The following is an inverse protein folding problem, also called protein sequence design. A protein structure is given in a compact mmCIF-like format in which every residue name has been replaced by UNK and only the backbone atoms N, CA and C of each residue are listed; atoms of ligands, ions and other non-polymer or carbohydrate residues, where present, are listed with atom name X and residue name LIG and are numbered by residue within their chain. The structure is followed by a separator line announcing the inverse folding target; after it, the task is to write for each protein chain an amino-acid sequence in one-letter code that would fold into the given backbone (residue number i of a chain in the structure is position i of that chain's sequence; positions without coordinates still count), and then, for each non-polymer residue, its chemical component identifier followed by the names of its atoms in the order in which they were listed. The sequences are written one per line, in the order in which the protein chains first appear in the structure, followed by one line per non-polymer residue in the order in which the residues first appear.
data_IF_134787786670
#
_entry.id   IF_134787786670
#
_cell.length_a   1.000
_cell.length_b   1.000
_cell.length_c   1.000
_cell.angle_alpha   90.00
_cell.angle_beta   90.00
_cell.angle_gamma   90.00
#
_symmetry.space_group_name_H-M   'P 1'
#
loop_
_entity.id
_entity.type
_entity.pdbx_description
1 polymer ?
#
# COMPACT_ATOMS: atom_id res chain seq x y z
N UNK A 1 1.23 -0.09 18.63
CA UNK A 1 2.11 -0.08 18.81
C UNK A 1 3.41 1.41 18.36
N UNK A 2 4.53 1.08 18.82
CA UNK A 2 5.66 2.40 18.91
C UNK A 2 5.90 2.43 17.59
N UNK A 3 6.01 3.91 16.67
CA UNK A 3 6.24 4.05 15.51
C UNK A 3 7.33 4.86 15.87
N UNK A 4 8.32 5.14 14.75
CA UNK A 4 8.93 6.42 13.99
C UNK A 4 8.87 6.87 12.78
N UNK A 5 8.34 8.10 13.28
CA UNK A 5 8.35 9.05 11.71
C UNK A 5 10.06 8.98 11.40
N UNK A 6 9.96 9.67 9.75
CA UNK A 6 10.89 10.03 8.87
C UNK A 6 11.46 11.62 9.61
N UNK A 7 11.45 11.67 10.51
CA UNK A 7 11.95 13.15 11.14
C UNK A 7 12.31 12.70 12.84
N UNK A 8 12.15 11.28 13.49
CA UNK A 8 12.86 10.74 14.48
C UNK A 8 11.76 11.07 15.33
N UNK A 9 10.97 11.55 15.19
CA UNK A 9 9.78 11.73 16.15
C UNK A 9 8.88 10.23 16.53
N UNK A 10 8.66 9.60 17.84
CA UNK A 10 8.09 8.46 18.10
C UNK A 10 6.69 8.75 18.98
N UNK A 11 6.00 7.90 17.91
CA UNK A 11 4.21 8.40 18.74
C UNK A 11 3.95 6.52 18.58
N UNK A 12 2.49 6.46 19.51
CA UNK A 12 2.01 5.49 19.66
C UNK A 12 1.24 5.42 18.09
N UNK A 13 0.99 4.25 17.16
CA UNK A 13 0.02 4.26 16.28
C UNK A 13 -0.50 2.96 15.94
N UNK A 14 -2.09 2.54 16.15
CA UNK A 14 -2.78 1.77 16.10
C UNK A 14 -3.23 1.53 14.49
N UNK A 15 -3.17 0.45 13.67
CA UNK A 15 -3.40 -0.04 12.61
C UNK A 15 -4.87 0.34 12.09
N UNK A 16 -5.28 0.84 11.51
CA UNK A 16 -7.13 1.61 11.14
C UNK A 16 -6.90 1.43 10.30
N UNK A 17 -8.08 0.86 9.70
CA UNK A 17 -8.56 1.04 8.39
C UNK A 17 -9.92 0.18 7.54
N UNK A 18 -9.99 0.38 6.83
CA UNK A 18 -11.25 -0.88 6.52
C UNK A 18 -10.92 -2.37 6.74
N UNK A 19 -12.18 -3.31 6.88
CA UNK A 19 -11.43 -4.62 6.96
C UNK A 19 -12.23 -5.17 5.37
N UNK A 20 -10.62 -5.80 4.65
CA UNK A 20 -11.14 -6.61 3.14
C UNK A 20 -11.96 -7.52 3.63
N UNK A 21 -12.97 -7.92 3.02
CA UNK A 21 -13.93 -9.11 3.11
C UNK A 21 -14.16 -9.82 1.48
N UNK A 22 -13.87 -11.12 1.76
CA UNK A 22 -14.76 -11.41 0.11
C UNK A 22 -15.66 -10.88 -0.65
N UNK A 23 -16.76 -10.39 0.06
CA UNK A 23 -18.09 -9.90 -0.12
C UNK A 23 -17.90 -8.51 -0.63
N UNK A 24 -16.86 -7.60 -0.09
CA UNK A 24 -16.60 -5.99 0.11
C UNK A 24 -17.08 -5.50 -2.08
N UNK A 25 -18.26 -5.06 -1.63
CA UNK A 25 -18.61 -4.65 -3.12
C UNK A 25 -18.25 -2.82 -3.82
N UNK A 26 -17.50 -2.51 -2.33
CA UNK A 26 -17.27 -0.73 -2.56
C UNK A 26 -16.73 -0.84 -3.84
N UNK A 27 -16.52 0.82 -4.34
CA UNK A 27 -15.59 0.59 -5.81
C UNK A 27 -14.45 1.20 -5.54
N UNK A 28 -13.78 0.15 -6.38
CA UNK A 28 -12.20 0.30 -6.05
C UNK A 28 -11.77 0.15 -7.45
N UNK A 29 -10.57 0.53 -7.66
CA UNK A 29 -10.05 0.56 -8.87
C UNK A 29 -9.47 -1.33 -9.47
N UNK A 30 -9.75 -1.55 -10.65
CA UNK A 30 -9.47 -3.03 -11.02
C UNK A 30 -8.22 -3.49 -9.88
N UNK A 31 -7.09 -3.03 -9.88
CA UNK A 31 -5.90 -3.25 -9.57
C UNK A 31 -6.13 -3.65 -8.37
N UNK A 32 -6.43 -2.74 -7.91
CA UNK A 32 -6.71 -3.35 -6.15
C UNK A 32 -7.61 -3.97 -5.82
N UNK A 33 -8.66 -4.27 -6.49
CA UNK A 33 -9.81 -5.50 -6.21
C UNK A 33 -8.86 -7.06 -6.47
N UNK A 34 -8.16 -6.53 -7.77
CA UNK A 34 -7.25 -8.14 -8.13
C UNK A 34 -6.48 -8.42 -7.55
N UNK A 35 -5.62 -7.17 -6.38
CA UNK A 35 -4.60 -7.71 -5.35
C UNK A 35 -5.81 -8.40 -3.88
N UNK A 36 -7.05 -7.98 -3.58
CA UNK A 36 -7.45 -8.16 -2.62
C UNK A 36 -7.92 -9.29 -3.02
N UNK A 37 -8.07 -10.27 -4.03
CA UNK A 37 -8.30 -11.82 -4.55
C UNK A 37 -7.06 -11.96 -3.99
N UNK A 38 -5.74 -11.69 -4.29
CA UNK A 38 -4.56 -12.27 -4.29
C UNK A 38 -4.03 -12.47 -2.77
N UNK A 39 -4.34 -11.78 -2.08
CA UNK A 39 -4.06 -11.26 -0.53
C UNK A 39 -5.31 -12.49 -0.09
N UNK A 40 -6.49 -12.46 -0.04
CA UNK A 40 -7.44 -13.46 0.72
C UNK A 40 -6.77 -14.77 0.10
N UNK A 41 -6.70 -14.97 -0.68
CA UNK A 41 -6.13 -16.81 -1.19
C UNK A 41 -4.87 -16.46 -0.23
N UNK A 42 -3.61 -15.89 -0.32
CA UNK A 42 -2.80 -16.02 0.51
C UNK A 42 -2.68 -16.31 1.96
N UNK A 43 -3.87 -15.47 2.82
CA UNK A 43 -3.65 -15.22 3.94
C UNK A 43 -5.06 -15.31 4.42
N UNK A 44 -6.25 -16.37 4.26
CA UNK A 44 -7.50 -16.43 4.35
C UNK A 44 -8.08 -16.89 5.58
N UNK A 45 -7.20 -16.12 6.96
CA UNK A 45 -7.15 -16.34 8.19
C UNK A 45 -6.69 -15.18 8.98
N UNK A 46 -6.39 -13.90 7.83
CA UNK A 46 -6.10 -13.16 8.66
C UNK A 46 -6.83 -12.08 8.37
N UNK A 47 -6.60 -11.04 9.29
CA UNK A 47 -7.52 -10.05 8.85
C UNK A 47 -7.23 -8.84 8.69
N UNK A 48 -6.64 -8.68 7.23
CA UNK A 48 -6.74 -7.53 6.22
C UNK A 48 -7.26 -6.44 6.10
N UNK A 49 -6.11 -5.04 6.47
CA UNK A 49 -6.81 -3.66 6.49
C UNK A 49 -6.58 -3.04 5.04
N UNK A 50 -7.79 -2.27 4.45
CA UNK A 50 -7.36 -1.69 3.76
C UNK A 50 -7.82 0.00 4.01
N UNK A 51 -6.35 0.52 2.78
CA UNK A 51 -6.12 1.96 3.72
C UNK A 51 -5.83 2.28 4.22
N UNK A 52 -4.73 1.76 5.20
CA UNK A 52 -4.64 2.71 6.81
C UNK A 52 -3.42 3.63 6.58
N UNK A 53 -3.78 4.37 7.20
CA UNK A 53 -3.30 5.51 7.73
C UNK A 53 -2.10 5.38 8.25
N UNK A 54 -1.04 6.40 7.78
CA UNK A 54 0.39 6.70 8.25
C UNK A 54 1.00 8.14 8.11
N UNK A 55 1.82 8.16 9.04
CA UNK A 55 2.80 9.33 8.63
C UNK A 55 3.88 9.51 8.75
N UNK A 56 4.58 9.37 7.10
CA UNK A 56 6.16 8.93 7.27
C UNK A 56 6.57 10.51 7.81
N UNK A 57 5.72 11.75 7.41
CA UNK A 57 6.39 13.10 7.30
C UNK A 57 5.56 13.83 8.36
N UNK A 58 5.07 15.10 8.18
CA UNK A 58 3.63 15.97 8.15
C UNK A 58 2.75 15.22 7.65
N UNK A 59 2.56 14.82 6.43
CA UNK A 59 1.75 14.68 5.83
C UNK A 59 1.11 13.09 5.91
N UNK A 60 -0.10 12.86 5.95
CA UNK A 60 -0.73 11.49 6.10
C UNK A 60 -0.54 11.03 4.65
N UNK A 61 0.13 9.66 4.54
CA UNK A 61 -0.22 9.07 3.33
C UNK A 61 -1.04 7.52 3.81
N UNK A 62 -1.13 6.72 2.82
CA UNK A 62 -2.03 5.71 2.90
C UNK A 62 -1.43 4.06 2.59
N UNK A 63 -1.43 3.29 3.63
CA UNK A 63 -0.62 1.88 3.08
C UNK A 63 -2.36 1.30 2.31
N UNK A 64 -1.86 0.37 1.17
CA UNK A 64 -2.89 -0.10 0.40
C UNK A 64 -4.20 -0.69 1.44
N UNK A 65 -2.84 -2.11 1.80
CA UNK A 65 -3.29 -3.00 2.87
C UNK A 65 -2.49 -2.91 3.73
N UNK A 66 -2.91 -3.99 4.91
CA UNK A 66 -1.65 -3.91 5.94
C UNK A 66 -2.35 -5.02 6.86
N UNK A 67 -1.33 -6.32 7.14
CA UNK A 67 -2.18 -7.67 8.05
C UNK A 67 -1.23 -7.03 9.05
N UNK A 68 -2.06 -6.80 10.13
CA UNK A 68 -1.09 -6.65 11.65
C UNK A 68 -0.56 -7.52 12.23
N UNK A 69 -1.48 -8.74 11.91
CA UNK A 69 -0.07 -10.21 12.32
C UNK A 69 0.87 -10.43 12.30
N UNK A 70 0.98 -10.42 10.72
CA UNK A 70 2.69 -10.63 10.24
C UNK A 70 3.60 -9.26 10.00
N UNK A 71 2.89 -8.12 10.53
CA UNK A 71 3.60 -6.64 9.98
C UNK A 71 3.57 -6.57 8.26
N UNK A 72 3.11 -6.94 7.41
CA UNK A 72 2.86 -7.37 6.42
C UNK A 72 1.84 -5.80 5.65
N UNK A 73 3.03 -4.85 5.05
CA UNK A 73 2.38 -3.80 4.46
C UNK A 73 2.38 -4.39 2.83
N UNK A 74 1.60 -4.01 2.20
CA UNK A 74 1.29 -4.29 0.59
C UNK A 74 0.40 -2.96 -0.17
N UNK A 75 0.98 -2.71 -1.36
CA UNK A 75 1.41 -1.48 -2.36
C UNK A 75 1.17 -2.02 -3.51
N UNK A 76 -0.21 -1.53 -4.42
CA UNK A 76 -0.51 -1.75 -5.10
C UNK A 76 -0.20 -0.95 -6.36
N UNK A 77 1.07 -1.24 -7.33
CA UNK A 77 1.37 -0.11 -8.15
C UNK A 77 1.08 -0.05 -9.31
N UNK A 78 0.20 1.04 -9.67
CA UNK A 78 -0.29 0.39 -11.42
C UNK A 78 0.83 1.43 -12.08
N UNK A 79 0.63 1.75 -13.57
CA UNK A 79 1.40 1.86 -14.42
C UNK A 79 1.92 3.42 -13.80
N UNK A 80 1.05 4.14 -13.52
CA UNK A 80 1.84 5.59 -12.74
C UNK A 80 3.09 5.43 -12.22
N UNK A 81 3.31 4.45 -11.25
CA UNK A 81 4.26 5.05 -10.54
C UNK A 81 5.64 4.46 -10.86
N UNK A 82 5.60 4.04 -12.08
CA UNK A 82 6.90 3.30 -12.79
C UNK A 82 7.31 4.66 -13.84
N UNK A 83 6.80 5.33 -14.52
CA UNK A 83 7.20 6.28 -15.49
C UNK A 83 5.77 7.23 -15.21
N UNK A 84 6.50 8.69 -15.90
CA UNK A 84 5.35 9.52 -16.20
C UNK A 84 4.65 9.64 -17.32
N UNK A 85 3.00 9.91 -17.27
CA UNK A 85 2.18 9.39 -18.12
C UNK A 85 1.56 10.39 -17.84
N UNK A 86 0.80 11.16 -19.01
CA UNK A 86 0.42 12.27 -19.03
C UNK A 86 -1.51 11.84 -18.78
N UNK A 87 -1.79 10.66 -19.15
CA UNK A 87 -3.09 10.23 -18.88
C UNK A 87 -3.00 10.35 -17.03
N UNK A 88 -2.20 9.66 -16.53
CA UNK A 88 -2.39 9.95 -14.94
C UNK A 88 -1.48 10.94 -14.09
N UNK A 89 -0.68 11.81 -15.08
CA UNK A 89 -0.45 12.87 -14.30
C UNK A 89 -0.53 14.26 -14.73
N UNK A 90 -1.01 15.27 -13.96
CA UNK A 90 -1.35 16.41 -14.18
C UNK A 90 -0.14 17.38 -14.77
N UNK A 91 1.69 17.08 -14.35
CA UNK A 91 2.76 17.49 -14.62
C UNK A 91 3.39 16.66 -14.18
N UNK A 92 4.97 16.94 -14.64
CA UNK A 92 6.15 16.18 -14.37
C UNK A 92 6.60 16.13 -12.57
N UNK A 93 5.91 17.60 -11.86
CA UNK A 93 6.09 17.65 -10.64
C UNK A 93 5.04 16.15 -10.02
N UNK A 94 4.09 16.22 -10.46
CA UNK A 94 2.66 15.48 -10.05
C UNK A 94 3.59 13.86 -10.25
N UNK A 95 4.54 13.48 -10.79
CA UNK A 95 4.79 12.46 -11.17
C UNK A 95 6.06 12.04 -10.14
N UNK A 96 6.80 13.30 -9.90
CA UNK A 96 8.01 13.40 -8.55
C UNK A 96 7.54 13.53 -7.71
N UNK A 97 6.29 13.72 -7.02
CA UNK A 97 5.64 13.85 -5.73
C UNK A 97 5.38 12.42 -5.70
N UNK A 98 4.48 11.89 -6.69
CA UNK A 98 4.44 10.58 -6.26
C UNK A 98 5.37 9.27 -6.42
N UNK A 99 6.55 9.85 -6.67
CA UNK A 99 7.56 8.69 -6.39
C UNK A 99 8.64 9.20 -4.78
N UNK A 100 8.08 10.53 -4.86
CA UNK A 100 8.63 10.72 -3.34
C UNK A 100 8.02 10.15 -1.67
N UNK A 101 5.99 10.13 -2.29
CA UNK A 101 5.19 9.78 -1.86
C UNK A 101 5.73 8.03 -1.36
N UNK A 102 5.75 7.29 -2.36
CA UNK A 102 6.44 5.80 -2.58
C UNK A 102 7.33 5.80 -1.71
N UNK A 103 8.79 6.25 -1.74
CA UNK A 103 9.96 6.50 -1.10
C UNK A 103 9.86 6.40 0.18
N UNK A 104 8.80 7.40 0.80
CA UNK A 104 8.54 7.63 2.14
C UNK A 104 7.83 6.86 2.88
N UNK A 105 6.96 6.36 2.19
CA UNK A 105 6.38 4.67 2.49
C UNK A 105 7.22 3.64 2.96
N UNK A 106 7.97 3.33 2.11
CA UNK A 106 8.69 2.34 1.92
C UNK A 106 9.79 2.68 2.86
N UNK A 107 10.37 3.89 3.22
CA UNK A 107 11.27 4.17 4.22
C UNK A 107 10.86 4.11 5.85
N UNK A 108 9.30 4.36 6.13
CA UNK A 108 8.56 4.20 7.52
C UNK A 108 8.61 2.92 7.42
N UNK A 109 8.26 2.15 6.53
CA UNK A 109 7.62 0.86 6.95
C UNK A 109 8.88 -0.08 7.35
N UNK A 110 10.35 0.04 6.70
CA UNK A 110 11.73 -0.16 6.90
C UNK A 110 12.05 0.36 8.46
N UNK A 111 12.34 1.47 8.46
CA UNK A 111 12.19 1.94 9.91
C UNK A 111 11.44 1.76 11.31
N UNK A 112 10.47 1.34 10.54
CA UNK A 112 9.57 0.19 11.84
C UNK A 112 9.50 -1.35 11.99
N UNK A 113 10.24 -1.92 11.05
CA UNK A 113 10.43 -3.20 10.79
C UNK A 113 8.69 -4.19 10.22
N UNK A 114 8.14 -3.16 9.51
CA UNK A 114 6.95 -3.53 8.80
C UNK A 114 7.67 -4.33 7.34
N UNK A 115 7.26 -5.56 7.16
CA UNK A 115 7.53 -5.70 5.78
C UNK A 115 6.54 -5.21 4.49
N UNK A 116 7.68 -4.62 3.73
CA UNK A 116 6.53 -4.28 2.72
C UNK A 116 6.82 -4.90 1.33
N UNK A 117 5.75 -5.39 0.54
CA UNK A 117 5.80 -5.64 -0.45
C UNK A 117 4.40 -4.74 -1.40
N UNK A 118 5.88 -5.01 -2.53
CA UNK A 118 4.92 -4.05 -3.66
C UNK A 118 4.33 -4.78 -5.05
N UNK A 119 3.43 -4.81 -5.34
CA UNK A 119 2.35 -5.93 -6.41
C UNK A 119 2.58 -4.81 -7.56
N UNK A 120 3.43 -5.27 -8.07
CA UNK A 120 3.27 -4.08 -9.62
C UNK A 120 2.29 -4.32 -10.80
N UNK A 121 1.78 -3.45 -11.22
CA UNK A 121 0.68 -4.24 -12.00
C UNK A 121 0.43 -4.65 -13.23
N UNK A 122 1.92 -5.38 -13.90
CA UNK A 122 2.26 -6.81 -14.41
C UNK A 122 1.87 -7.73 -13.86
N UNK A 123 2.46 -8.00 -12.88
CA UNK A 123 2.02 -9.08 -11.84
C UNK A 123 0.38 -9.59 -11.59
N UNK A 124 -0.36 -8.25 -11.33
CA UNK A 124 -1.49 -8.32 -10.67
C UNK A 124 -2.54 -8.90 -12.80
N UNK A 125 -1.98 -8.39 -13.55
CA UNK A 125 -2.89 -8.34 -14.32
C UNK A 125 -2.53 -9.87 -15.29
N UNK A 126 -1.12 -10.44 -15.27
CA UNK A 126 -0.93 -11.47 -15.34
C UNK A 126 -0.34 -12.76 -14.56
N UNK A 127 -0.74 -11.78 -13.40
CA UNK A 127 -0.35 -12.89 -12.10
C UNK A 127 -0.68 -14.34 -11.63
N UNK A 128 -1.70 -14.38 -12.75
CA UNK A 128 -2.58 -16.13 -12.36
C UNK A 128 -1.69 -16.52 -12.94
N UNK A 129 -1.37 -16.15 -14.24
CA UNK A 129 -0.82 -16.81 -15.38
C UNK A 129 0.83 -17.02 -14.70
N UNK A 130 1.42 -16.45 -13.88
CA UNK A 130 2.49 -16.40 -13.53
C UNK A 130 2.63 -17.48 -12.63
N UNK A 131 2.15 -17.86 -11.89
CA UNK A 131 1.63 -18.96 -11.17
C UNK A 131 2.38 -20.44 -12.21
#
# INVERSE_FOLDING_TARGET
MKVRDLHGNVSTWKPTGDIVTASDSRRRSKLHTEARKILYELFPTMRILEEVPIKPRSKTQYLDFFINNIKLAVEVHGQQHYKFNTMYHASAQDFLNQRKNDTDKRDWCETNNITLIELPYERIVTGKHGT
#
